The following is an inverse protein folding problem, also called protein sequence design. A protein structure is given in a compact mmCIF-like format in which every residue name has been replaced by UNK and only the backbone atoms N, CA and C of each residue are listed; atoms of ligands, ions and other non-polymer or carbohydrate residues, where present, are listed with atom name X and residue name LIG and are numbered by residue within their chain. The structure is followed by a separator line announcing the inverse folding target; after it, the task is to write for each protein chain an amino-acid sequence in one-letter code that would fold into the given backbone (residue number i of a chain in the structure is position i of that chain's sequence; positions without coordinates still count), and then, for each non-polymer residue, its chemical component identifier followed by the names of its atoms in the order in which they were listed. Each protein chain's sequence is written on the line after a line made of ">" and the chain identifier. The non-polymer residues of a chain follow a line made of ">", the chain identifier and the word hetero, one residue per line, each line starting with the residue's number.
data_IF_852192311416
#
_entry.id   IF_852192311416
#
_cell.length_a   1.000
_cell.length_b   1.000
_cell.length_c   1.000
_cell.angle_alpha   90.00
_cell.angle_beta   90.00
_cell.angle_gamma   90.00
#
_symmetry.space_group_name_H-M   'P 1'
#
loop_
_entity.id
_entity.type
_entity.pdbx_description
1 polymer ?
#
# COMPACT_ATOMS: atom_id res chain seq x y z
N UNK A 1 10.32 3.75 -1.90
CA UNK A 1 10.69 5.09 -0.80
C UNK A 1 11.97 5.24 -0.43
N UNK A 2 12.90 6.24 0.03
CA UNK A 2 14.34 6.02 0.87
C UNK A 2 13.62 6.20 1.90
N UNK A 3 14.55 4.98 2.81
CA UNK A 3 14.52 5.03 4.26
C UNK A 3 14.16 6.56 4.97
N UNK A 4 15.15 7.67 4.75
CA UNK A 4 14.53 9.17 5.51
C UNK A 4 13.35 9.20 5.37
N UNK A 5 12.61 9.44 4.45
CA UNK A 5 11.02 9.18 3.70
C UNK A 5 10.26 8.63 4.60
N UNK A 6 10.22 7.48 4.27
CA UNK A 6 9.60 6.11 5.06
C UNK A 6 9.58 7.10 6.85
N UNK A 7 10.66 7.28 7.37
CA UNK A 7 10.72 8.02 8.68
C UNK A 7 9.72 8.89 8.67
N UNK A 8 9.96 9.95 8.06
CA UNK A 8 9.52 11.12 8.33
C UNK A 8 7.49 11.07 7.39
N UNK A 9 7.35 9.61 6.97
CA UNK A 9 5.96 9.88 6.73
C UNK A 9 5.21 8.96 7.76
N UNK A 10 6.02 8.12 8.77
CA UNK A 10 5.68 7.46 9.80
C UNK A 10 5.35 8.54 11.10
N UNK A 11 6.05 9.49 10.82
CA UNK A 11 5.88 10.50 12.08
C UNK A 11 5.15 11.40 11.82
N UNK A 12 4.95 11.92 10.22
CA UNK A 12 3.57 12.62 10.09
C UNK A 12 2.15 11.60 10.19
N UNK A 13 2.28 10.42 10.02
CA UNK A 13 0.66 9.87 10.47
C UNK A 13 0.91 9.13 12.15
N UNK A 14 1.85 9.27 12.82
CA UNK A 14 1.88 9.15 14.27
C UNK A 14 1.48 10.53 14.75
N UNK A 15 1.88 11.72 14.46
CA UNK A 15 1.67 12.95 14.96
C UNK A 15 -0.20 12.98 14.85
N UNK A 16 -0.59 12.83 13.30
CA UNK A 16 -2.16 12.94 13.54
C UNK A 16 -3.07 12.27 14.59
N UNK A 17 -2.52 10.86 14.15
CA UNK A 17 -3.07 9.98 15.36
C UNK A 17 -2.87 10.42 16.65
N UNK A 18 -1.67 10.83 17.12
CA UNK A 18 -2.03 11.23 18.76
C UNK A 18 -2.73 12.58 18.64
N UNK A 19 -3.01 13.02 17.94
CA UNK A 19 -3.76 14.79 17.89
C UNK A 19 -5.51 13.96 17.47
N UNK A 20 -5.45 13.15 17.18
CA UNK A 20 -6.97 12.80 17.03
C UNK A 20 -7.26 13.15 15.27
N UNK A 21 -6.51 13.81 14.81
CA UNK A 21 -7.09 14.76 13.63
C UNK A 21 -7.22 14.59 11.84
N UNK A 22 -6.74 12.81 12.34
CA UNK A 22 -6.51 12.22 10.86
C UNK A 22 -7.37 10.86 10.88
N UNK A 23 -8.25 10.29 10.37
CA UNK A 23 -8.47 9.11 10.35
C UNK A 23 -8.96 8.18 11.72
N UNK A 24 -9.71 9.08 12.62
CA UNK A 24 -10.12 8.37 13.84
C UNK A 24 -11.26 8.83 14.00
N UNK A 25 -12.41 8.12 14.38
CA UNK A 25 -13.64 7.83 15.14
C UNK A 25 -14.67 8.57 14.05
N UNK A 26 -15.30 9.47 14.07
CA UNK A 26 -16.50 9.76 13.05
C UNK A 26 -16.15 10.06 12.14
N UNK A 27 -14.62 10.74 11.50
CA UNK A 27 -14.30 11.19 10.58
C UNK A 27 -13.68 10.47 9.49
N UNK A 28 -13.78 8.94 9.80
CA UNK A 28 -13.42 7.97 8.94
C UNK A 28 -14.02 6.11 9.81
N UNK A 29 -14.26 5.68 8.60
CA UNK A 29 -15.20 4.56 8.80
C UNK A 29 -14.17 3.24 7.97
N UNK A 30 -13.85 1.73 8.22
CA UNK A 30 -13.23 1.20 7.68
C UNK A 30 -14.25 0.79 6.74
N UNK A 31 -13.82 0.83 5.26
CA UNK A 31 -14.48 0.36 4.06
C UNK A 31 -13.66 -0.58 3.00
N UNK A 32 -14.71 -1.92 2.73
CA UNK A 32 -13.36 -2.88 1.50
C UNK A 32 -12.30 -3.07 2.06
N UNK A 33 -12.37 -3.58 3.50
CA UNK A 33 -11.22 -4.35 4.03
C UNK A 33 -11.51 -5.43 3.44
N UNK A 34 -10.77 -6.61 2.87
CA UNK A 34 -10.29 -7.57 2.32
C UNK A 34 -9.10 -8.26 2.76
N UNK A 35 -9.45 -9.30 3.85
CA UNK A 35 -8.27 -10.71 4.28
C UNK A 35 -8.07 -9.78 5.76
N UNK A 36 -7.18 -10.82 6.11
CA UNK A 36 -6.47 -10.48 7.69
C UNK A 36 -5.85 -9.35 7.73
N UNK A 37 -6.74 -8.05 7.99
CA UNK A 37 -6.12 -6.76 8.46
C UNK A 37 -6.92 -6.03 9.75
N UNK A 38 -6.84 -5.33 10.35
CA UNK A 38 -7.15 -4.66 11.42
C UNK A 38 -7.87 -3.47 10.93
N UNK A 39 -8.99 -3.26 11.13
CA UNK A 39 -9.97 -2.20 10.27
C UNK A 39 -9.73 -0.82 11.31
N UNK A 40 -8.53 -0.25 11.57
CA UNK A 40 -7.58 0.90 11.57
C UNK A 40 -6.89 1.53 10.43
N UNK A 41 -7.17 3.18 10.41
CA UNK A 41 -6.42 3.12 8.88
C UNK A 41 -5.05 3.45 9.44
N UNK A 42 -4.62 3.39 10.04
CA UNK A 42 -2.61 3.40 10.73
C UNK A 42 -2.90 3.03 12.11
N UNK A 43 -1.49 2.57 12.47
CA UNK A 43 -0.95 2.24 13.74
C UNK A 43 0.32 2.28 13.64
N UNK A 44 1.18 2.40 14.60
CA UNK A 44 2.23 2.54 14.97
C UNK A 44 3.15 1.19 14.38
N UNK A 45 2.77 0.11 14.41
CA UNK A 45 3.01 -0.98 13.68
C UNK A 45 3.11 -1.10 11.95
N UNK A 46 2.54 -0.19 11.25
CA UNK A 46 2.28 -0.31 10.28
C UNK A 46 3.11 1.17 9.30
N UNK A 47 4.67 0.48 8.31
CA UNK A 47 5.67 1.01 7.54
C UNK A 47 4.93 1.55 6.17
N UNK A 48 4.61 2.93 5.91
CA UNK A 48 4.85 2.72 4.78
C UNK A 48 6.03 2.61 3.71
N UNK A 49 6.10 1.74 2.53
CA UNK A 49 7.59 1.86 2.04
C UNK A 49 7.09 1.76 0.32
N UNK A 50 5.72 2.58 -0.42
CA UNK A 50 5.95 3.06 -1.17
C UNK A 50 5.21 4.53 -1.46
N UNK A 51 5.25 5.47 -1.91
CA UNK A 51 4.73 6.50 -2.27
C UNK A 51 4.25 6.80 -3.19
N UNK A 52 3.13 6.33 -3.89
CA UNK A 52 2.05 6.59 -5.27
C UNK A 52 0.90 7.67 -5.07
N UNK A 53 1.14 8.64 -4.80
CA UNK A 53 0.33 10.29 -4.52
C UNK A 53 -0.71 10.13 -3.38
N UNK A 54 -0.08 9.79 -1.94
CA UNK A 54 -0.37 9.21 -1.02
C UNK A 54 -1.36 7.89 -0.96
N UNK A 55 -1.54 7.08 -1.73
CA UNK A 55 -1.53 5.77 -1.95
C UNK A 55 0.27 4.84 -1.52
N UNK A 56 -0.27 3.60 -0.53
CA UNK A 56 1.20 3.20 0.18
C UNK A 56 0.69 1.83 -0.28
N UNK A 57 2.24 1.15 -0.82
CA UNK A 57 2.28 -0.37 0.06
C UNK A 57 2.29 -0.22 1.21
N UNK A 58 1.79 -1.03 2.23
CA UNK A 58 2.46 -0.90 3.87
C UNK A 58 2.52 -2.40 4.10
N UNK A 59 3.69 -2.46 4.62
CA UNK A 59 3.90 -3.43 5.82
C UNK A 59 3.28 -3.54 7.23
N UNK A 60 2.72 -4.54 7.29
CA UNK A 60 1.71 -4.66 8.84
C UNK A 60 2.70 -5.71 9.39
N UNK A 61 3.10 -5.33 10.42
CA UNK A 61 3.78 -5.90 11.68
C UNK A 61 2.58 -6.02 12.61
N UNK A 62 1.33 -6.12 12.43
CA UNK A 62 0.59 -6.22 13.89
C UNK A 62 -0.73 -6.53 13.25
N UNK A 63 -1.07 -7.46 12.30
CA UNK A 63 -1.99 -8.23 11.42
C UNK A 63 -2.81 -8.73 12.92
N UNK A 64 -4.35 -8.99 12.33
CA UNK A 64 -5.42 -9.42 13.20
C UNK A 64 -5.02 -11.24 13.17
N UNK A 65 -5.41 -12.07 14.22
CA UNK A 65 -5.65 -13.68 13.68
C UNK A 65 -6.12 -13.99 12.68
N UNK A 66 -5.01 -15.00 11.96
CA UNK A 66 -5.58 -15.59 10.82
C UNK A 66 -4.39 -14.31 9.64
N UNK A 67 -3.67 -13.53 9.98
CA UNK A 67 -3.02 -12.67 9.36
C UNK A 67 -1.68 -13.15 9.23
N UNK A 68 -0.46 -12.53 8.74
CA UNK A 68 0.76 -12.74 8.26
C UNK A 68 1.37 -11.82 9.13
N UNK A 69 2.50 -11.81 10.02
CA UNK A 69 3.57 -10.97 10.51
C UNK A 69 4.38 -10.17 9.27
N UNK A 70 4.48 -8.74 8.82
CA UNK A 70 5.00 -8.59 7.47
C UNK A 70 4.09 -8.76 5.95
N UNK A 71 3.19 -8.84 6.32
CA UNK A 71 2.25 -8.70 4.98
C UNK A 71 1.87 -7.51 4.80
N UNK A 72 1.73 -7.72 3.02
CA UNK A 72 1.95 -6.25 2.35
C UNK A 72 0.45 -6.05 2.09
N UNK A 73 0.29 -4.89 2.53
CA UNK A 73 -1.09 -4.54 2.30
C UNK A 73 -1.17 -2.91 1.13
N UNK A 74 -2.28 -2.94 0.08
CA UNK A 74 -2.62 -1.63 -0.31
C UNK A 74 -3.24 -0.83 0.82
N UNK A 75 -2.82 0.13 0.46
CA UNK A 75 -3.30 1.57 1.33
C UNK A 75 -3.58 2.69 0.84
N UNK A 76 -4.97 3.16 0.58
CA UNK A 76 -5.41 4.59 -0.09
C UNK A 76 -5.45 5.63 0.79
N UNK A 77 -5.17 6.36 0.57
CA UNK A 77 -5.42 7.43 1.28
C UNK A 77 -6.79 8.00 1.81
N UNK A 78 -7.23 7.40 0.98
CA UNK A 78 -9.27 7.57 1.34
C UNK A 78 -9.48 7.06 2.32
N UNK A 79 -9.37 6.10 2.04
CA UNK A 79 -10.38 4.94 2.29
C UNK A 79 -9.29 3.68 3.79
N UNK A 80 -8.09 4.25 3.61
CA UNK A 80 -7.09 3.17 4.68
C UNK A 80 -6.86 1.65 3.78
N UNK A 81 -6.54 1.07 5.04
CA UNK A 81 -5.88 -0.02 3.80
C UNK A 81 -7.01 -0.99 3.30
N UNK A 82 -6.69 -1.51 1.88
CA UNK A 82 -7.90 -1.86 1.69
C UNK A 82 -7.67 -4.12 1.24
N UNK A 83 -6.56 -4.26 0.82
CA UNK A 83 -6.17 -5.59 0.87
C UNK A 83 -4.72 -5.97 0.91
N UNK A 84 -4.60 -7.77 1.10
CA UNK A 84 -3.56 -8.25 1.26
C UNK A 84 -3.13 -8.32 0.22
N UNK A 85 -2.09 -7.33 -0.50
CA UNK A 85 -1.56 -7.90 -1.69
C UNK A 85 0.00 -9.19 -1.89
N UNK A 86 0.45 -9.25 -0.60
CA UNK A 86 1.45 -10.00 -0.70
C UNK A 86 1.46 -10.71 0.33
N UNK A 87 2.05 -12.20 0.86
CA UNK A 87 1.94 -11.98 2.31
C UNK A 87 3.19 -11.75 3.03
N UNK A 88 4.21 -11.31 2.63
CA UNK A 88 5.53 -11.11 2.71
C UNK A 88 6.50 -10.16 1.37
N UNK A 89 7.05 -9.21 2.35
CA UNK A 89 7.90 -8.62 1.27
C UNK A 89 8.32 -8.89 0.23
N UNK A 90 9.13 -10.34 0.67
CA UNK A 90 9.92 -10.90 -0.41
C UNK A 90 9.32 -11.46 -1.70
N UNK A 91 8.07 -11.80 -1.34
CA UNK A 91 6.76 -12.51 -2.28
C UNK A 91 7.01 -11.60 -2.93
N UNK A 92 6.56 -10.25 -2.30
CA UNK A 92 6.09 -9.25 -3.29
C UNK A 92 6.57 -8.78 -4.62
N UNK A 93 8.08 -8.55 -3.71
CA UNK A 93 9.46 -7.76 -5.00
C UNK A 93 9.63 -8.89 -6.28
N UNK A 94 9.35 -10.59 -5.40
CA UNK A 94 9.25 -11.88 -6.76
C UNK A 94 8.47 -12.22 -7.41
N UNK A 95 7.22 -11.68 -7.78
CA UNK A 95 6.56 -11.40 -8.49
C UNK A 95 6.35 -10.42 -9.07
N UNK A 96 6.55 -8.90 -8.80
CA UNK A 96 6.71 -7.80 -9.63
C UNK A 96 7.91 -8.21 -10.57
N UNK A 97 8.74 -8.77 -9.97
CA UNK A 97 9.87 -9.25 -11.19
C UNK A 97 9.68 -10.38 -11.92
N UNK A 98 8.82 -11.39 -11.80
CA UNK A 98 8.17 -12.09 -12.96
C UNK A 98 7.09 -11.51 -13.49
N UNK A 99 6.31 -10.77 -12.92
CA UNK A 99 5.64 -10.03 -14.09
C UNK A 99 6.14 -9.05 -14.97
N UNK A 100 7.21 -8.60 -14.89
CA UNK A 100 8.34 -7.82 -15.61
C UNK A 100 9.28 -8.80 -16.71
N UNK A 101 9.47 -9.72 -16.14
CA UNK A 101 10.02 -10.64 -17.07
C UNK A 101 9.44 -11.40 -18.34
N UNK A 102 8.26 -11.62 -17.46
CA UNK A 102 6.94 -12.15 -18.36
C UNK A 102 5.89 -11.66 -19.35
N UNK A 103 6.70 -9.83 -19.48
CA UNK A 103 6.12 -9.00 -20.15
C UNK A 103 4.53 -8.17 -20.27
N UNK A 104 4.26 -8.25 -19.02
CA UNK A 104 3.16 -8.36 -18.41
C UNK A 104 3.02 -6.44 -18.31
N UNK A 105 4.19 -5.84 -18.57
CA UNK A 105 4.12 -4.59 -18.45
C UNK A 105 4.37 -3.66 -19.69
N UNK A 106 3.96 -2.51 -19.94
CA UNK A 106 4.74 -1.96 -21.09
C UNK A 106 5.63 -0.70 -20.53
N UNK A 107 6.06 -0.03 -20.77
CA UNK A 107 7.12 1.23 -20.69
C UNK A 107 6.34 2.62 -21.69
N UNK A 108 6.41 3.48 -20.64
CA UNK A 108 5.91 4.79 -21.45
C UNK A 108 6.35 5.88 -20.90
N UNK A 109 7.68 6.14 -22.05
CA UNK A 109 8.71 6.99 -22.07
C UNK A 109 8.64 8.10 -21.73
N UNK A 110 7.38 9.13 -22.16
CA UNK A 110 6.97 9.98 -22.17
C UNK A 110 6.48 10.84 -20.89
N UNK A 111 5.93 9.79 -19.75
CA UNK A 111 5.39 9.58 -18.84
C UNK A 111 6.46 8.94 -17.45
N UNK A 112 7.67 8.33 -18.53
CA UNK A 112 8.56 7.45 -17.60
C UNK A 112 7.40 6.73 -16.05
N UNK A 113 6.46 5.96 -16.99
CA UNK A 113 5.37 4.95 -16.53
C UNK A 113 5.77 3.73 -16.86
N UNK A 114 5.03 2.45 -16.00
CA UNK A 114 5.18 1.47 -16.45
C UNK A 114 3.87 0.93 -15.76
N UNK A 115 2.90 0.59 -17.32
CA UNK A 115 1.59 -0.17 -17.12
C UNK A 115 1.59 -1.44 -17.79
N UNK A 116 0.38 -1.95 -16.99
CA UNK A 116 -0.20 -3.77 -17.42
C UNK A 116 -0.60 -3.18 -19.07
N UNK A 117 0.25 -4.12 -19.15
CA UNK A 117 -0.19 -4.62 -20.89
C UNK A 117 -1.26 -4.57 -20.96
N UNK A 118 -2.73 -5.32 -20.58
CA UNK A 118 -3.71 -5.28 -20.43
C UNK A 118 -4.73 -4.03 -20.16
N UNK A 119 -4.06 -2.79 -19.89
CA UNK A 119 -4.80 -1.54 -19.09
C UNK A 119 -4.41 -0.94 -20.89
N UNK A 120 -3.14 -0.69 -21.18
CA UNK A 120 -2.74 0.02 -22.02
C UNK A 120 -3.50 -0.32 -23.45
N UNK A 121 -2.97 -1.92 -24.08
CA UNK A 121 -4.55 -2.18 -25.21
C UNK A 121 -6.05 -1.38 -24.93
N UNK A 122 -6.38 -1.61 -23.73
CA UNK A 122 -7.92 -1.28 -23.64
C UNK A 122 -7.67 0.28 -24.21
N UNK A 123 -7.04 1.05 -23.82
CA UNK A 123 -6.51 2.88 -24.19
C UNK A 123 -6.71 2.51 -25.65
N UNK A 124 -5.96 1.90 -26.32
CA UNK A 124 -5.91 2.39 -27.67
C UNK A 124 -6.89 1.43 -29.12
N UNK A 125 -7.95 1.43 -28.08
CA UNK A 125 -9.35 0.93 -29.09
C UNK A 125 -10.48 1.66 -28.62
#
# INVERSE_FOLDING_TARGET
>A
MPLARMLEQWKVYSDWRAKGEYAVGENWEPRRIEGPIKPVFWNQLRVYVTDNSGNHLTLDLDPPAGGRYGQVLYHSHEVGPTQVVAPNWATFLGNLAEDLESGKYVYFEHDSTLEPLEEAEREEL
#
